data_IF_656658038436
#
_entry.id   IF_656658038436
#
_cell.length_a   1.000
_cell.length_b   1.000
_cell.length_c   1.000
_cell.angle_alpha   90.00
_cell.angle_beta   90.00
_cell.angle_gamma   90.00
#
_symmetry.space_group_name_H-M   'P 1'
#
loop_
_entity.id
_entity.type
_entity.pdbx_description
1 polymer ?
#
# COMPACT_ATOMS: atom_id res chain seq x y z
N UNK A 1 -14.41 3.79 0.99
CA UNK A 1 -13.30 2.39 0.93
C UNK A 1 -12.08 2.35 1.25
N UNK A 2 -11.44 1.45 2.33
CA UNK A 2 -10.00 2.01 3.20
C UNK A 2 -9.07 1.02 2.35
N UNK A 3 -8.96 0.35 1.29
CA UNK A 3 -8.30 -0.68 1.03
C UNK A 3 -7.07 -0.08 0.91
N UNK A 4 -6.73 0.88 0.52
CA UNK A 4 -5.33 1.60 0.38
C UNK A 4 -4.80 1.64 1.68
N UNK A 5 -5.14 2.07 2.83
CA UNK A 5 -4.95 2.79 4.26
C UNK A 5 -4.92 1.29 4.36
N UNK A 6 -5.37 -0.08 4.52
CA UNK A 6 -5.24 -1.06 5.12
C UNK A 6 -4.04 -1.74 4.43
N UNK A 7 -3.70 -1.74 3.27
CA UNK A 7 -2.19 -2.15 2.37
C UNK A 7 -1.19 -1.35 2.71
N UNK A 8 -1.36 -0.06 3.40
CA UNK A 8 -0.60 0.59 3.38
C UNK A 8 0.43 1.00 4.95
N UNK A 9 -0.75 0.04 5.92
CA UNK A 9 -0.42 0.15 6.99
C UNK A 9 -0.14 -1.23 7.10
N UNK A 10 -0.48 -2.22 6.28
CA UNK A 10 0.20 -3.66 6.27
C UNK A 10 1.98 -3.93 6.00
N UNK A 11 2.06 -2.90 5.08
CA UNK A 11 3.85 -2.57 4.66
C UNK A 11 4.17 -1.86 5.87
N UNK A 12 3.61 -0.71 6.41
CA UNK A 12 4.32 -0.02 7.48
C UNK A 12 4.91 -1.10 8.58
N UNK A 13 4.03 -1.64 8.75
CA UNK A 13 3.84 -2.91 10.29
C UNK A 13 4.54 -4.32 9.99
N UNK A 14 4.97 -4.46 8.08
CA UNK A 14 5.94 -5.70 7.98
C UNK A 14 7.71 -4.90 8.06
N UNK A 15 7.66 -3.68 7.49
CA UNK A 15 9.25 -3.35 7.37
C UNK A 15 9.09 -2.32 8.49
N UNK A 16 9.00 -1.92 9.24
CA UNK A 16 9.15 -1.01 10.73
C UNK A 16 8.41 -1.39 11.59
N UNK A 17 8.88 -1.16 12.86
CA UNK A 17 7.98 -1.93 14.13
C UNK A 17 7.43 -0.93 14.39
N UNK A 18 6.37 -0.10 12.93
CA UNK A 18 5.49 0.71 13.64
C UNK A 18 4.11 -0.20 13.93
N UNK A 19 3.45 0.85 14.71
CA UNK A 19 2.15 0.49 15.34
C UNK A 19 0.53 0.77 14.37
N UNK A 20 1.26 1.59 13.27
CA UNK A 20 0.06 2.27 12.08
C UNK A 20 -0.98 1.15 11.77
N UNK A 21 -1.98 1.63 11.86
CA UNK A 21 -3.32 1.25 11.88
C UNK A 21 -4.16 1.93 10.62
N UNK A 22 -4.98 1.16 9.87
CA UNK A 22 -5.64 1.97 8.84
C UNK A 22 -6.38 3.30 9.23
N UNK A 23 -6.88 3.06 10.63
CA UNK A 23 -7.37 4.19 11.17
C UNK A 23 -6.73 5.02 11.38
N UNK A 24 -5.61 5.25 11.78
CA UNK A 24 -4.55 6.22 11.72
C UNK A 24 -3.80 6.70 10.74
N UNK A 25 -4.01 5.84 9.22
CA UNK A 25 -3.67 6.53 8.14
C UNK A 25 -4.82 8.07 7.87
N UNK A 26 -6.47 7.00 7.97
CA UNK A 26 -7.01 8.16 7.67
C UNK A 26 -7.64 9.07 8.74
N UNK A 27 -7.11 9.19 9.80
CA UNK A 27 -7.65 10.28 10.85
C UNK A 27 -6.15 11.44 10.67
N UNK A 28 -4.59 11.17 10.04
CA UNK A 28 -3.88 11.72 9.55
C UNK A 28 -4.22 12.66 8.06
N UNK A 29 -4.53 11.88 7.23
CA UNK A 29 -5.43 12.22 5.70
C UNK A 29 -6.42 13.13 5.58
N UNK A 30 -7.39 12.71 6.74
CA UNK A 30 -9.07 13.95 6.79
C UNK A 30 -9.46 14.16 8.54
N UNK A 31 -8.40 14.24 9.35
CA UNK A 31 -8.65 14.41 10.88
C UNK A 31 -9.92 13.79 11.12
N UNK A 32 -10.86 13.77 12.24
CA UNK A 32 -11.56 13.16 13.01
C UNK A 32 -12.77 13.70 12.36
N UNK A 33 -13.38 13.26 11.35
CA UNK A 33 -14.90 13.83 10.82
C UNK A 33 -16.08 12.98 10.86
N UNK A 34 -17.17 13.13 10.81
CA UNK A 34 -18.42 12.47 10.55
C UNK A 34 -17.94 11.80 8.97
N UNK A 35 -18.62 10.31 8.74
CA UNK A 35 -18.40 9.46 7.74
C UNK A 35 -16.82 9.26 7.00
N UNK A 36 -15.99 9.38 7.91
CA UNK A 36 -14.75 8.87 7.47
C UNK A 36 -14.45 7.40 7.04
N UNK A 37 -15.33 6.61 7.58
CA UNK A 37 -15.16 5.15 6.64
C UNK A 37 -15.80 5.18 5.31
N UNK A 38 -16.56 6.90 4.95
CA UNK A 38 -16.92 6.40 3.47
C UNK A 38 -15.76 6.94 2.63
N UNK A 39 -14.99 7.61 3.20
CA UNK A 39 -13.31 8.97 2.89
C UNK A 39 -12.33 6.83 2.06
N UNK A 40 -12.82 7.60 0.89
CA UNK A 40 -11.36 6.61 0.16
C UNK A 40 -9.85 7.77 0.15
N UNK A 41 -8.97 7.14 0.75
CA UNK A 41 -7.33 7.32 0.96
C UNK A 41 -7.05 7.88 -0.87
N UNK A 42 -6.14 8.50 -0.82
CA UNK A 42 -5.58 9.11 -2.12
C UNK A 42 -4.03 9.04 -1.93
N UNK A 43 -3.44 8.00 -3.26
CA UNK A 43 -2.48 8.09 -2.74
C UNK A 43 -1.04 9.21 -2.60
N UNK A 44 -1.03 10.46 -3.09
CA UNK A 44 -0.67 11.35 -2.08
C UNK A 44 -0.43 11.43 -0.99
N UNK A 45 -1.93 11.25 0.30
CA UNK A 45 -2.03 11.45 1.31
C UNK A 45 -1.55 10.20 1.71
N UNK A 46 -1.48 8.85 1.59
CA UNK A 46 -0.65 8.05 1.55
C UNK A 46 0.84 8.36 1.94
N UNK A 47 1.66 8.43 0.64
CA UNK A 47 2.89 8.65 0.73
C UNK A 47 3.01 10.10 1.80
N UNK A 48 2.18 10.97 1.80
CA UNK A 48 2.32 11.96 3.28
C UNK A 48 2.57 11.12 4.44
N UNK A 49 1.95 10.08 4.70
CA UNK A 49 1.93 9.57 6.00
C UNK A 49 3.02 8.73 5.91
N UNK A 50 3.37 8.05 5.04
CA UNK A 50 4.50 7.10 4.89
C UNK A 50 5.55 7.86 5.20
N UNK A 51 5.78 8.79 4.81
CA UNK A 51 6.58 9.74 5.14
C UNK A 51 7.20 11.01 6.57
N UNK A 52 5.69 10.89 6.87
CA UNK A 52 5.71 11.43 8.43
C UNK A 52 6.21 10.09 9.20
N UNK A 53 6.60 9.00 9.14
CA UNK A 53 6.75 7.93 10.23
C UNK A 53 8.05 7.36 9.58
N UNK A 54 8.56 8.11 8.23
CA UNK A 54 10.08 8.00 8.21
C UNK A 54 10.40 6.63 7.15
N UNK A 55 9.23 5.91 6.10
CA UNK A 55 9.10 5.31 5.90
C UNK A 55 9.58 5.27 3.99
N UNK A 56 9.22 6.47 3.34
CA UNK A 56 9.95 7.35 2.45
C UNK A 56 9.94 6.09 1.36
N UNK A 57 8.66 6.05 0.75
CA UNK A 57 8.37 5.02 -0.15
C UNK A 57 8.46 5.60 -1.74
N UNK A 58 9.59 4.50 -2.33
CA UNK A 58 9.51 4.87 -3.69
C UNK A 58 8.46 4.43 -4.99
N UNK A 59 7.82 5.68 -5.92
CA UNK A 59 7.09 5.59 -6.48
C UNK A 59 7.27 4.94 -7.71
N UNK A 60 6.91 4.52 -8.54
CA UNK A 60 6.67 4.13 -9.80
C UNK A 60 5.49 4.17 -10.26
N UNK A 61 5.36 4.85 -11.76
CA UNK A 61 3.77 4.84 -12.69
C UNK A 61 4.18 4.11 -13.45
N UNK A 62 4.71 3.24 -13.73
CA UNK A 62 4.51 1.95 -14.70
C UNK A 62 4.78 0.63 -14.16
N UNK A 63 3.66 -0.45 -14.68
CA UNK A 63 3.97 -2.06 -14.58
C UNK A 63 5.45 -2.47 -14.55
N UNK A 64 5.66 -2.99 -13.11
CA UNK A 64 6.88 -3.82 -12.79
C UNK A 64 6.99 -5.23 -13.34
N UNK A 65 8.10 -5.39 -14.14
CA UNK A 65 8.13 -6.62 -14.51
C UNK A 65 8.18 -7.59 -13.39
N UNK A 66 8.16 -9.11 -14.00
CA UNK A 66 8.66 -9.96 -12.72
C UNK A 66 9.87 -10.21 -12.13
N UNK A 67 10.58 -9.65 -13.04
CA UNK A 67 12.30 -9.66 -12.65
C UNK A 67 12.39 -8.01 -11.47
N UNK A 68 12.10 -7.46 -11.83
CA UNK A 68 12.14 -6.26 -10.99
C UNK A 68 10.98 -6.13 -9.60
N UNK A 69 9.87 -6.95 -9.71
CA UNK A 69 8.92 -7.01 -8.55
C UNK A 69 9.96 -8.37 -7.81
N UNK A 70 10.40 -9.54 -7.91
CA UNK A 70 11.53 -10.39 -7.68
C UNK A 70 12.49 -9.75 -6.84
N UNK A 71 12.93 -8.59 -7.11
CA UNK A 71 14.15 -7.93 -7.17
C UNK A 71 13.74 -6.87 -5.85
N UNK A 72 12.97 -6.40 -5.72
CA UNK A 72 12.40 -5.80 -4.40
C UNK A 72 11.70 -6.48 -3.41
N UNK A 73 11.09 -7.63 -3.66
CA UNK A 73 10.58 -8.92 -2.23
C UNK A 73 12.09 -9.50 -2.18
N UNK A 74 12.76 -9.83 -2.75
CA UNK A 74 14.30 -10.50 -1.93
C UNK A 74 15.04 -9.39 -1.74
N UNK A 75 14.82 -7.76 -1.79
CA UNK A 75 14.91 -6.94 -0.69
C UNK A 75 14.31 -6.48 0.25
N UNK A 76 13.73 -7.06 0.95
CA UNK A 76 12.65 -6.25 1.59
C UNK A 76 11.83 -5.67 1.39
N UNK A 77 11.55 -5.06 -0.05
CA UNK A 77 10.68 -4.33 -0.21
C UNK A 77 9.56 -4.48 -0.52
N UNK A 78 8.53 -4.93 0.05
CA UNK A 78 6.88 -5.48 -0.20
C UNK A 78 6.29 -3.91 -1.35
N UNK A 79 5.63 -4.46 -1.87
CA UNK A 79 5.45 -3.42 -2.92
C UNK A 79 3.32 -3.13 -2.72
N UNK A 80 3.07 -2.00 -2.51
CA UNK A 80 1.77 -1.83 -2.91
C UNK A 80 1.47 -1.21 -4.22
N UNK A 81 0.26 -2.14 -4.58
CA UNK A 81 -0.55 -2.02 -6.35
C UNK A 81 -1.78 -1.40 -6.16
N UNK A 82 -1.80 -0.38 -7.13
CA UNK A 82 -3.65 -0.50 -6.96
C UNK A 82 -3.85 -0.68 -8.36
N UNK A 83 -5.23 -1.44 -8.42
CA UNK A 83 -5.88 -1.56 -9.81
C UNK A 83 -7.31 -1.28 -9.88
N UNK A 84 -7.89 -0.87 -10.87
CA UNK A 84 -8.92 -0.29 -11.17
C UNK A 84 -9.61 -1.25 -12.13
N UNK A 85 -10.79 -1.89 -11.91
CA UNK A 85 -11.53 -2.89 -12.11
C UNK A 85 -12.31 -2.25 -13.61
N UNK A 86 -13.19 -2.85 -14.67
CA UNK A 86 -13.99 -2.57 -15.63
C UNK A 86 -14.99 -1.63 -15.06
N UNK A 87 -15.62 -1.36 -14.07
CA UNK A 87 -16.03 -0.47 -13.78
C UNK A 87 -15.95 0.89 -13.30
N UNK A 88 -14.70 0.89 -12.89
CA UNK A 88 -14.08 2.61 -12.41
C UNK A 88 -13.93 2.23 -11.16
N UNK A 89 -13.87 1.23 -10.24
CA UNK A 89 -13.75 0.92 -9.09
C UNK A 89 -12.51 0.37 -8.86
N UNK A 90 -11.67 1.39 -7.90
CA UNK A 90 -10.29 1.03 -7.23
C UNK A 90 -9.69 0.08 -6.22
N UNK A 91 -9.08 -0.52 -6.15
CA UNK A 91 -9.19 -1.55 -5.03
C UNK A 91 -7.12 -1.76 -4.92
N UNK A 92 -6.75 -1.61 -3.42
CA UNK A 92 -5.29 -1.75 -3.20
C UNK A 92 -4.89 -2.87 -2.87
N UNK A 93 -3.58 -3.57 -2.88
CA UNK A 93 -3.26 -4.81 -2.77
C UNK A 93 -1.75 -4.80 -2.01
N UNK A 94 -1.36 -5.69 -1.49
CA UNK A 94 0.35 -5.71 -1.20
C UNK A 94 0.70 -6.91 -1.62
N UNK A 95 2.09 -6.87 -2.58
CA UNK A 95 2.81 -7.87 -2.60
C UNK A 95 4.27 -8.18 -1.92
N UNK A 96 3.94 -9.27 -1.31
CA UNK A 96 4.59 -9.76 -0.02
C UNK A 96 5.66 -10.62 -0.50
N UNK A 97 5.63 -11.41 -1.22
CA UNK A 97 6.36 -12.52 -1.51
C UNK A 97 6.12 -12.95 -2.88
N UNK A 98 6.70 -13.78 -3.50
CA UNK A 98 6.79 -14.34 -4.59
C UNK A 98 7.19 -15.83 -5.32
N UNK A 99 6.29 -17.24 -5.72
CA UNK A 99 6.53 -18.12 -5.66
C UNK A 99 7.79 -18.64 -7.31
N UNK A 100 8.77 -18.91 -7.34
CA UNK A 100 9.19 -18.55 -8.93
C UNK A 100 8.83 -20.19 -9.56
N UNK A 101 8.18 -21.40 -8.82
CA UNK A 101 8.22 -22.43 -9.40
C UNK A 101 6.43 -22.54 -10.63
N UNK A 102 5.60 -20.94 -10.02
CA UNK A 102 4.61 -21.10 -10.54
C UNK A 102 4.28 -20.02 -10.86
N UNK A 103 4.80 -18.94 -10.80
CA UNK A 103 4.73 -17.21 -10.91
C UNK A 103 3.58 -16.80 -10.19
N UNK A 104 3.69 -17.17 -8.83
CA UNK A 104 1.93 -17.00 -8.40
C UNK A 104 2.88 -15.24 -7.17
N UNK A 105 2.16 -14.49 -6.77
CA UNK A 105 2.44 -13.34 -5.98
C UNK A 105 1.97 -14.40 -4.61
N UNK A 106 2.25 -13.81 -3.34
CA UNK A 106 1.76 -13.81 -2.33
C UNK A 106 0.92 -12.54 -1.66
N UNK A 107 -0.30 -12.51 -1.37
CA UNK A 107 -0.97 -11.22 -0.99
C UNK A 107 -0.41 -11.09 0.73
#
# INVERSE_FOLDING_TARGET
MWCAAYASSSILRYRSKSTARARDIMLFAYGNIDGLEQKTLSQNKMIQFANSVSSYPLVNKRTLSLSEVTAEISSNRPIYISGKNLSDSRHAFVIRGYNNYVGFYSL
#
